data_IF_383531478181
#
_entry.id   IF_383531478181
#
_cell.length_a   1.000
_cell.length_b   1.000
_cell.length_c   1.000
_cell.angle_alpha   90.00
_cell.angle_beta   90.00
_cell.angle_gamma   90.00
#
_symmetry.space_group_name_H-M   'P 1'
#
loop_
_entity.id
_entity.type
_entity.pdbx_description
1 polymer ?
2 non-polymer ?
3 non-polymer ?
4 water ?
#
# COMPACT_ATOMS: atom_id res chain seq x y z
N UNK A 13 1.23 27.72 17.32
CA UNK A 13 -0.17 27.59 16.86
C UNK A 13 -0.35 26.23 16.13
N UNK A 14 0.16 25.13 16.71
CA UNK A 14 0.21 23.83 16.02
C UNK A 14 -1.19 23.23 15.84
N UNK A 15 -1.37 22.43 14.80
CA UNK A 15 -2.59 21.66 14.66
C UNK A 15 -2.80 20.78 15.86
N UNK A 16 -1.74 20.34 16.54
CA UNK A 16 -1.93 19.52 17.72
C UNK A 16 -2.86 20.23 18.75
N UNK A 17 -2.61 21.53 18.91
CA UNK A 17 -3.36 22.35 19.89
C UNK A 17 -4.83 22.40 19.45
N UNK A 18 -5.00 22.60 18.16
CA UNK A 18 -6.34 22.81 17.58
C UNK A 18 -7.12 21.50 17.64
N UNK A 19 -6.44 20.41 17.32
CA UNK A 19 -7.11 19.11 17.36
C UNK A 19 -7.54 18.84 18.82
N UNK A 20 -6.64 19.06 19.78
CA UNK A 20 -7.08 18.65 21.16
C UNK A 20 -8.18 19.61 21.69
N UNK A 21 -8.03 20.90 21.40
CA UNK A 21 -9.03 21.86 21.94
C UNK A 21 -10.38 21.70 21.25
N UNK A 22 -10.37 21.40 19.94
CA UNK A 22 -11.64 21.19 19.22
C UNK A 22 -12.24 19.81 19.51
N UNK A 23 -11.42 18.82 19.88
CA UNK A 23 -11.94 17.47 20.09
C UNK A 23 -12.15 16.73 18.79
N UNK A 24 -11.50 17.22 17.76
CA UNK A 24 -11.69 16.76 16.35
C UNK A 24 -10.37 16.62 15.60
N UNK A 25 -10.18 15.44 15.03
CA UNK A 25 -9.02 15.11 14.17
C UNK A 25 -9.59 14.95 12.73
N UNK A 26 -9.13 15.79 11.83
CA UNK A 26 -9.57 15.74 10.43
C UNK A 26 -8.62 14.90 9.57
N UNK A 27 -9.22 13.86 8.99
CA UNK A 27 -8.47 12.84 8.27
C UNK A 27 -8.90 12.86 6.80
N UNK A 28 -7.98 13.26 5.94
CA UNK A 28 -8.19 13.10 4.49
C UNK A 28 -8.00 11.70 3.94
N UNK A 29 -8.94 11.19 3.16
CA UNK A 29 -8.82 9.85 2.62
C UNK A 29 -9.61 9.74 1.33
N UNK A 30 -9.10 8.92 0.40
CA UNK A 30 -9.79 8.64 -0.89
C UNK A 30 -10.94 7.61 -0.74
N UNK A 31 -10.85 6.76 0.27
CA UNK A 31 -11.88 5.78 0.57
C UNK A 31 -12.13 4.80 -0.57
N UNK A 32 -11.13 4.51 -1.41
CA UNK A 32 -11.35 3.68 -2.62
C UNK A 32 -10.26 2.65 -2.73
N UNK A 33 -9.58 2.43 -1.61
CA UNK A 33 -8.45 1.51 -1.53
C UNK A 33 -8.69 0.28 -0.61
N UNK A 34 -9.08 -0.83 -1.24
CA UNK A 34 -9.24 -2.13 -0.58
C UNK A 34 -7.83 -2.74 -0.32
N UNK A 35 -7.49 -3.00 0.95
CA UNK A 35 -8.30 -2.91 2.17
C UNK A 35 -7.76 -1.82 3.09
N UNK A 36 -6.89 -0.97 2.60
CA UNK A 36 -6.41 0.18 3.43
C UNK A 36 -7.45 1.21 3.89
N UNK A 37 -8.32 1.66 2.98
CA UNK A 37 -9.33 2.68 3.29
C UNK A 37 -10.51 2.63 2.28
N UNK A 38 -11.62 2.05 2.72
CA UNK A 38 -12.78 1.82 1.88
C UNK A 38 -14.01 2.38 2.53
N UNK A 39 -15.03 2.66 1.73
CA UNK A 39 -16.39 2.82 2.25
C UNK A 39 -17.24 1.57 2.07
N UNK A 40 -18.00 1.20 3.10
CA UNK A 40 -18.90 0.05 3.05
C UNK A 40 -20.08 0.37 2.13
N UNK A 41 -20.32 -0.47 1.08
CA UNK A 41 -21.28 -0.13 0.02
C UNK A 41 -22.60 0.38 0.57
N UNK A 42 -23.34 -0.48 1.28
CA UNK A 42 -24.67 -0.12 1.82
C UNK A 42 -24.64 1.07 2.81
N UNK A 43 -23.81 0.93 3.85
CA UNK A 43 -23.84 1.81 5.01
C UNK A 43 -23.06 3.11 4.81
N UNK A 44 -22.13 3.13 3.87
CA UNK A 44 -21.26 4.31 3.71
C UNK A 44 -20.25 4.59 4.88
N UNK A 45 -20.09 3.63 5.79
CA UNK A 45 -19.04 3.67 6.83
C UNK A 45 -17.64 3.44 6.24
N UNK A 46 -16.66 4.12 6.76
CA UNK A 46 -15.23 3.92 6.39
C UNK A 46 -14.70 2.70 7.11
N UNK A 47 -14.03 1.80 6.44
CA UNK A 47 -13.42 0.66 7.13
C UNK A 47 -12.07 0.39 6.46
N UNK A 48 -11.19 -0.29 7.18
CA UNK A 48 -9.96 -0.76 6.61
C UNK A 48 -8.79 -0.48 7.53
N UNK A 49 -7.60 -0.91 7.09
CA UNK A 49 -6.42 -0.81 7.94
C UNK A 49 -6.08 0.59 8.40
N UNK A 50 -6.06 1.53 7.48
CA UNK A 50 -5.76 2.93 7.82
C UNK A 50 -6.84 3.55 8.65
N UNK A 51 -8.11 3.15 8.43
CA UNK A 51 -9.24 3.61 9.26
C UNK A 51 -9.01 3.11 10.71
N UNK A 52 -8.63 1.85 10.85
CA UNK A 52 -8.39 1.36 12.25
C UNK A 52 -7.21 2.07 12.94
N UNK A 53 -6.21 2.40 12.14
CA UNK A 53 -5.01 3.17 12.63
C UNK A 53 -5.51 4.53 13.13
N UNK A 54 -6.28 5.20 12.29
CA UNK A 54 -6.82 6.52 12.72
C UNK A 54 -7.80 6.48 13.87
N UNK A 55 -8.68 5.45 13.91
CA UNK A 55 -9.50 5.21 15.12
C UNK A 55 -8.71 5.04 16.40
N UNK A 56 -7.59 4.35 16.33
CA UNK A 56 -6.79 4.13 17.52
C UNK A 56 -6.14 5.45 17.93
N UNK A 57 -5.64 6.21 16.96
CA UNK A 57 -4.95 7.48 17.28
C UNK A 57 -5.91 8.48 17.92
N UNK A 58 -7.11 8.55 17.38
CA UNK A 58 -8.14 9.46 17.94
C UNK A 58 -8.59 8.99 19.29
N UNK A 59 -8.75 7.66 19.47
CA UNK A 59 -9.05 7.12 20.81
C UNK A 59 -7.99 7.56 21.83
N UNK A 60 -6.71 7.40 21.46
CA UNK A 60 -5.59 7.68 22.38
C UNK A 60 -5.53 9.19 22.64
N UNK A 61 -5.87 9.99 21.64
CA UNK A 61 -5.89 11.48 21.82
C UNK A 61 -7.10 12.00 22.61
N UNK A 62 -8.13 11.16 22.75
CA UNK A 62 -9.42 11.53 23.36
C UNK A 62 -10.25 12.46 22.47
N UNK A 63 -10.17 12.29 21.13
CA UNK A 63 -10.89 13.16 20.17
C UNK A 63 -11.74 12.27 19.20
N UNK A 64 -12.62 12.89 18.39
CA UNK A 64 -13.47 12.20 17.39
C UNK A 64 -12.85 12.37 16.04
N UNK A 65 -12.95 11.37 15.16
CA UNK A 65 -12.41 11.52 13.83
C UNK A 65 -13.47 12.17 12.92
N UNK A 66 -13.02 13.10 12.08
CA UNK A 66 -13.85 13.57 10.99
C UNK A 66 -13.14 13.14 9.69
N UNK A 67 -13.81 12.30 8.94
CA UNK A 67 -13.31 11.90 7.64
C UNK A 67 -13.65 12.96 6.57
N UNK A 68 -12.66 13.37 5.83
CA UNK A 68 -12.77 14.42 4.78
C UNK A 68 -12.42 13.80 3.44
N UNK A 69 -13.45 13.54 2.62
CA UNK A 69 -13.19 12.82 1.34
C UNK A 69 -12.31 13.68 0.39
N UNK A 70 -11.44 13.00 -0.30
CA UNK A 70 -10.65 13.61 -1.34
C UNK A 70 -10.39 12.53 -2.38
N UNK A 71 -9.57 12.84 -3.38
CA UNK A 71 -9.27 11.93 -4.49
C UNK A 71 -7.76 11.83 -4.59
N UNK A 72 -7.25 10.78 -5.24
CA UNK A 72 -5.78 10.66 -5.46
C UNK A 72 -5.08 11.92 -6.01
N UNK A 73 -5.76 12.61 -6.91
CA UNK A 73 -5.18 13.74 -7.60
C UNK A 73 -5.06 14.97 -6.72
N UNK A 74 -5.81 15.03 -5.60
CA UNK A 74 -5.84 16.22 -4.76
C UNK A 74 -5.50 15.91 -3.34
N UNK A 75 -5.21 14.67 -3.03
CA UNK A 75 -5.03 14.32 -1.62
C UNK A 75 -3.80 15.01 -1.02
N UNK A 76 -2.69 15.12 -1.78
CA UNK A 76 -1.55 15.88 -1.24
C UNK A 76 -1.92 17.34 -1.08
N UNK A 77 -2.65 17.94 -2.05
CA UNK A 77 -3.03 19.35 -1.98
C UNK A 77 -3.93 19.58 -0.79
N UNK A 78 -4.65 18.57 -0.32
CA UNK A 78 -5.46 18.76 0.85
C UNK A 78 -4.66 19.00 2.14
N UNK A 79 -3.45 18.44 2.16
CA UNK A 79 -2.56 18.66 3.29
C UNK A 79 -1.95 20.05 3.21
N UNK A 80 -1.43 20.40 2.04
CA UNK A 80 -0.82 21.70 1.87
C UNK A 80 -1.78 22.83 2.14
N UNK A 81 -3.06 22.67 1.75
CA UNK A 81 -4.05 23.71 1.96
C UNK A 81 -4.71 23.72 3.32
N UNK A 82 -4.48 22.69 4.13
CA UNK A 82 -5.13 22.57 5.45
C UNK A 82 -6.58 22.20 5.43
N UNK A 83 -7.02 21.40 4.46
CA UNK A 83 -8.37 20.80 4.49
C UNK A 83 -8.53 19.68 5.49
N UNK A 84 -7.43 19.05 5.89
CA UNK A 84 -7.49 18.05 6.94
C UNK A 84 -6.12 18.05 7.65
N UNK A 85 -6.06 17.40 8.83
CA UNK A 85 -4.86 17.39 9.70
C UNK A 85 -3.81 16.34 9.27
N UNK A 86 -4.27 15.23 8.69
CA UNK A 86 -3.44 14.05 8.48
C UNK A 86 -4.09 13.28 7.30
N UNK A 87 -3.32 12.61 6.49
CA UNK A 87 -3.87 11.73 5.46
C UNK A 87 -3.86 10.29 5.95
N UNK A 88 -4.64 9.44 5.32
CA UNK A 88 -4.37 7.99 5.32
C UNK A 88 -3.13 7.64 4.47
N UNK A 89 -2.78 6.36 4.43
CA UNK A 89 -1.52 5.90 3.82
C UNK A 89 -1.38 6.36 2.38
N UNK A 90 -0.19 6.89 2.05
CA UNK A 90 0.14 7.18 0.62
C UNK A 90 1.63 6.79 0.45
N UNK A 91 2.07 6.66 -0.79
CA UNK A 91 3.47 6.31 -1.05
C UNK A 91 4.33 7.54 -0.77
N UNK A 92 5.27 7.40 0.14
CA UNK A 92 6.25 8.40 0.35
C UNK A 92 7.17 8.52 -0.86
N UNK A 93 7.28 9.74 -1.41
CA UNK A 93 8.18 10.06 -2.54
C UNK A 93 8.90 11.35 -2.24
N UNK A 94 10.12 11.52 -2.81
CA UNK A 94 10.85 12.83 -2.68
C UNK A 94 10.00 14.05 -3.19
N UNK A 95 9.32 13.91 -4.34
CA UNK A 95 8.47 14.97 -4.88
C UNK A 95 7.43 15.37 -3.85
N UNK A 96 6.74 14.40 -3.27
CA UNK A 96 5.69 14.69 -2.29
C UNK A 96 6.29 15.37 -1.07
N UNK A 97 7.53 14.98 -0.70
CA UNK A 97 8.09 15.52 0.50
C UNK A 97 8.57 16.92 0.26
N UNK A 98 8.58 17.42 -0.99
CA UNK A 98 8.90 18.86 -1.23
C UNK A 98 7.80 19.77 -0.72
N UNK A 99 6.57 19.23 -0.61
CA UNK A 99 5.44 20.05 -0.17
C UNK A 99 4.73 19.59 1.09
N UNK A 100 4.88 18.32 1.49
CA UNK A 100 4.17 17.74 2.64
C UNK A 100 5.19 17.12 3.63
N UNK A 101 4.81 16.96 4.87
CA UNK A 101 5.56 16.12 5.79
C UNK A 101 5.01 14.74 5.75
N UNK A 102 5.84 13.79 6.16
CA UNK A 102 5.40 12.41 6.33
C UNK A 102 5.67 11.95 7.76
N UNK A 103 4.84 11.06 8.24
CA UNK A 103 5.15 10.35 9.46
C UNK A 103 6.17 9.25 9.18
N UNK A 104 6.70 8.66 10.26
CA UNK A 104 7.41 7.34 10.13
C UNK A 104 6.50 6.34 9.41
N UNK A 105 7.14 5.42 8.71
CA UNK A 105 6.46 4.36 7.98
C UNK A 105 6.27 3.16 8.85
N UNK A 106 5.19 2.45 8.61
CA UNK A 106 4.77 1.27 9.29
C UNK A 106 4.53 0.13 8.22
N UNK A 107 4.79 0.40 6.94
CA UNK A 107 4.48 -0.66 5.92
C UNK A 107 5.38 -0.45 4.73
N UNK A 108 6.09 -1.51 4.36
CA UNK A 108 7.03 -1.53 3.26
C UNK A 108 6.48 -2.56 2.28
N UNK A 109 6.46 -2.14 1.02
CA UNK A 109 6.04 -2.99 -0.13
C UNK A 109 7.07 -2.91 -1.26
N UNK A 110 6.92 -3.79 -2.25
CA UNK A 110 7.76 -3.69 -3.48
C UNK A 110 7.18 -4.69 -4.51
N UNK A 111 7.83 -4.79 -5.65
CA UNK A 111 7.35 -5.64 -6.72
C UNK A 111 7.92 -7.06 -6.50
N UNK A 112 7.07 -8.07 -6.58
CA UNK A 112 7.52 -9.45 -6.45
C UNK A 112 6.91 -10.34 -7.53
N UNK A 113 7.50 -11.53 -7.80
CA UNK A 113 6.97 -12.42 -8.79
C UNK A 113 6.12 -13.49 -8.20
N UNK A 114 5.04 -13.85 -8.94
CA UNK A 114 4.18 -14.95 -8.56
C UNK A 114 4.33 -16.08 -9.59
N UNK A 115 4.33 -17.31 -9.11
CA UNK A 115 4.37 -18.50 -9.93
C UNK A 115 3.38 -19.44 -9.29
N UNK A 116 2.98 -20.49 -9.98
CA UNK A 116 2.39 -21.67 -9.25
C UNK A 116 3.39 -22.32 -8.26
N UNK A 117 2.95 -22.64 -7.06
CA UNK A 117 3.77 -23.34 -6.03
C UNK A 117 4.53 -24.57 -6.49
N UNK A 118 3.84 -25.43 -7.22
CA UNK A 118 4.42 -26.62 -7.75
C UNK A 118 5.68 -26.30 -8.62
N UNK A 119 5.80 -25.07 -9.17
CA UNK A 119 6.95 -24.72 -10.01
C UNK A 119 8.05 -23.91 -9.33
N UNK A 120 8.00 -23.84 -8.00
CA UNK A 120 8.99 -23.15 -7.21
C UNK A 120 10.47 -23.55 -7.35
N UNK A 121 10.77 -24.84 -7.55
CA UNK A 121 12.18 -25.29 -7.53
C UNK A 121 12.81 -24.89 -8.87
N UNK A 122 11.95 -24.94 -9.89
CA UNK A 122 12.24 -24.47 -11.20
C UNK A 122 12.34 -22.94 -11.29
N UNK A 123 11.44 -22.24 -10.63
CA UNK A 123 11.49 -20.78 -10.67
C UNK A 123 11.66 -20.30 -9.28
N UNK A 124 12.89 -20.36 -8.77
CA UNK A 124 13.16 -19.85 -7.44
C UNK A 124 13.88 -18.48 -7.45
N UNK A 125 14.12 -17.93 -8.62
CA UNK A 125 14.90 -16.69 -8.66
C UNK A 125 14.30 -15.78 -9.73
N UNK A 126 14.53 -14.47 -9.59
CA UNK A 126 14.23 -13.53 -10.67
C UNK A 126 14.85 -13.96 -12.01
N UNK A 127 16.12 -14.33 -11.94
CA UNK A 127 16.86 -14.76 -13.12
C UNK A 127 16.21 -15.97 -13.80
N UNK A 128 15.60 -16.85 -13.00
CA UNK A 128 14.97 -18.08 -13.58
C UNK A 128 13.75 -17.77 -14.45
N UNK A 129 13.24 -16.54 -14.25
CA UNK A 129 12.04 -16.08 -14.92
C UNK A 129 12.39 -15.25 -16.10
N UNK A 130 13.69 -15.03 -16.25
CA UNK A 130 14.25 -14.22 -17.32
C UNK A 130 14.96 -15.11 -18.31
N UNK A 131 14.20 -15.67 -19.26
CA UNK A 131 14.66 -16.77 -20.09
C UNK A 131 13.75 -16.93 -21.34
N UNK A 132 14.35 -17.18 -22.53
CA UNK A 132 13.59 -17.44 -23.80
C UNK A 132 12.46 -18.45 -23.71
N UNK A 133 12.58 -19.38 -22.77
CA UNK A 133 11.63 -20.49 -22.60
C UNK A 133 10.54 -20.29 -21.56
N UNK A 134 10.56 -19.11 -20.94
CA UNK A 134 9.57 -18.73 -19.92
C UNK A 134 8.54 -17.69 -20.48
N UNK A 135 7.28 -17.85 -20.12
CA UNK A 135 6.20 -16.87 -20.44
C UNK A 135 5.80 -16.09 -19.16
N UNK A 136 5.80 -14.79 -19.28
CA UNK A 136 5.42 -13.85 -18.21
C UNK A 136 4.15 -13.16 -18.71
N UNK A 137 3.09 -13.23 -17.88
CA UNK A 137 1.79 -12.58 -18.12
C UNK A 137 1.83 -11.19 -17.60
N UNK A 138 1.28 -10.24 -18.36
CA UNK A 138 1.26 -8.84 -17.88
C UNK A 138 -0.09 -8.26 -18.24
N UNK A 139 -0.41 -7.08 -17.71
CA UNK A 139 -1.63 -6.41 -18.12
C UNK A 139 -1.25 -5.26 -19.07
N UNK A 140 -1.87 -5.29 -20.24
CA UNK A 140 -1.58 -4.40 -21.32
C UNK A 140 -1.72 -2.95 -20.89
N UNK A 141 -0.74 -2.13 -21.30
CA UNK A 141 -0.76 -0.69 -21.08
C UNK A 141 -0.43 -0.18 -19.70
N UNK A 142 -0.06 -1.07 -18.77
CA UNK A 142 0.23 -0.70 -17.37
C UNK A 142 1.72 -0.45 -17.13
N UNK A 143 1.98 0.26 -16.02
CA UNK A 143 3.23 0.44 -15.35
C UNK A 143 3.95 -0.87 -15.07
N UNK A 144 3.16 -1.83 -14.61
CA UNK A 144 3.56 -3.18 -14.27
C UNK A 144 4.13 -3.86 -15.52
N UNK A 145 3.42 -3.77 -16.64
CA UNK A 145 3.92 -4.37 -17.86
C UNK A 145 5.28 -3.80 -18.27
N UNK A 146 5.51 -2.52 -18.02
CA UNK A 146 6.76 -1.90 -18.46
C UNK A 146 7.85 -2.47 -17.60
N UNK A 147 7.50 -2.82 -16.36
CA UNK A 147 8.51 -3.34 -15.42
C UNK A 147 8.90 -4.80 -15.78
N UNK A 148 7.89 -5.57 -16.12
CA UNK A 148 8.12 -6.91 -16.68
C UNK A 148 9.09 -6.86 -17.87
N UNK A 149 8.96 -5.89 -18.76
CA UNK A 149 9.88 -5.82 -19.91
C UNK A 149 11.27 -5.50 -19.44
N UNK A 150 11.40 -4.75 -18.32
CA UNK A 150 12.69 -4.40 -17.70
C UNK A 150 13.34 -5.60 -16.97
N UNK A 151 12.53 -6.35 -16.21
CA UNK A 151 13.01 -7.48 -15.44
C UNK A 151 13.17 -8.74 -16.25
N UNK A 152 12.32 -8.92 -17.27
CA UNK A 152 12.37 -10.19 -18.01
C UNK A 152 12.53 -10.02 -19.50
N UNK A 153 13.60 -9.33 -19.92
CA UNK A 153 13.76 -9.03 -21.34
C UNK A 153 13.95 -10.26 -22.25
N UNK A 154 14.34 -11.41 -21.74
CA UNK A 154 14.61 -12.58 -22.54
C UNK A 154 13.36 -13.42 -22.64
N UNK A 155 12.40 -13.16 -21.75
CA UNK A 155 11.22 -14.00 -21.72
C UNK A 155 10.15 -13.64 -22.78
N UNK A 156 9.26 -14.57 -22.99
CA UNK A 156 8.05 -14.36 -23.82
C UNK A 156 6.94 -13.67 -23.02
N UNK A 157 6.30 -12.67 -23.61
CA UNK A 157 5.30 -11.85 -22.91
C UNK A 157 3.88 -12.16 -23.33
N UNK A 158 2.98 -12.34 -22.37
CA UNK A 158 1.52 -12.56 -22.63
C UNK A 158 0.83 -11.30 -22.00
N UNK A 159 0.47 -10.33 -22.83
CA UNK A 159 -0.01 -9.04 -22.37
C UNK A 159 -1.55 -9.06 -22.60
N UNK A 160 -2.30 -9.23 -21.56
CA UNK A 160 -3.76 -9.28 -21.66
C UNK A 160 -4.44 -7.98 -21.29
N UNK A 161 -5.57 -7.75 -21.91
CA UNK A 161 -6.24 -6.46 -21.80
C UNK A 161 -7.29 -6.59 -20.74
N UNK A 162 -7.27 -5.63 -19.80
CA UNK A 162 -8.32 -5.50 -18.78
C UNK A 162 -9.67 -5.55 -19.48
N UNK A 163 -10.62 -6.31 -18.95
CA UNK A 163 -10.71 -6.87 -17.60
C UNK A 163 -10.01 -8.22 -17.35
N UNK A 164 -9.38 -8.80 -18.38
CA UNK A 164 -8.69 -10.09 -18.18
C UNK A 164 -7.55 -9.80 -17.23
N UNK A 165 -7.28 -10.72 -16.31
CA UNK A 165 -6.27 -10.49 -15.28
C UNK A 165 -4.98 -11.25 -15.56
N UNK A 166 -3.86 -10.58 -15.43
CA UNK A 166 -2.57 -11.21 -15.63
C UNK A 166 -2.34 -12.51 -14.82
N UNK A 167 -2.63 -12.46 -13.55
CA UNK A 167 -2.50 -13.66 -12.69
C UNK A 167 -3.31 -14.87 -13.07
N UNK A 168 -4.44 -14.66 -13.72
CA UNK A 168 -5.26 -15.77 -14.19
C UNK A 168 -4.53 -16.66 -15.23
N UNK A 169 -3.60 -16.08 -15.99
CA UNK A 169 -2.81 -16.80 -16.95
C UNK A 169 -1.83 -17.75 -16.29
N UNK A 170 -1.24 -17.24 -15.19
CA UNK A 170 -0.39 -18.07 -14.30
C UNK A 170 -1.23 -19.19 -13.69
N UNK A 171 -2.43 -18.86 -13.22
CA UNK A 171 -3.25 -19.94 -12.63
C UNK A 171 -3.46 -21.03 -13.64
N UNK A 172 -3.72 -20.61 -14.89
CA UNK A 172 -4.14 -21.55 -15.92
C UNK A 172 -2.96 -22.31 -16.58
N UNK A 173 -1.74 -22.00 -16.16
CA UNK A 173 -0.52 -22.54 -16.73
C UNK A 173 -0.18 -21.97 -18.13
N UNK A 174 -0.91 -20.95 -18.58
CA UNK A 174 -0.57 -20.29 -19.87
C UNK A 174 0.59 -19.29 -19.75
N UNK A 175 0.94 -18.90 -18.52
CA UNK A 175 2.14 -18.17 -18.30
C UNK A 175 2.81 -18.78 -17.07
N UNK A 176 4.13 -18.66 -16.97
CA UNK A 176 4.90 -19.24 -15.86
C UNK A 176 4.95 -18.34 -14.62
N UNK A 177 4.92 -17.01 -14.84
CA UNK A 177 4.91 -16.02 -13.76
C UNK A 177 4.26 -14.71 -14.18
N UNK A 178 3.97 -13.89 -13.17
CA UNK A 178 3.70 -12.48 -13.38
C UNK A 178 4.32 -11.67 -12.24
N UNK A 179 4.33 -10.35 -12.38
CA UNK A 179 4.76 -9.57 -11.22
C UNK A 179 3.66 -8.64 -10.81
N UNK A 180 3.69 -8.27 -9.55
CA UNK A 180 2.76 -7.31 -8.96
C UNK A 180 3.40 -6.81 -7.65
N UNK A 181 2.70 -5.88 -7.01
CA UNK A 181 3.10 -5.36 -5.66
C UNK A 181 3.03 -6.50 -4.64
N UNK A 182 3.89 -6.44 -3.61
CA UNK A 182 3.81 -7.46 -2.57
C UNK A 182 2.40 -7.50 -1.93
N UNK A 183 1.75 -6.35 -1.88
CA UNK A 183 0.44 -6.20 -1.25
C UNK A 183 -0.53 -7.09 -2.01
N UNK A 184 -0.53 -6.92 -3.31
CA UNK A 184 -1.46 -7.69 -4.16
C UNK A 184 -1.13 -9.16 -4.13
N UNK A 185 0.15 -9.49 -4.15
CA UNK A 185 0.62 -10.87 -4.10
C UNK A 185 0.24 -11.56 -2.82
N UNK A 186 0.41 -10.85 -1.72
CA UNK A 186 0.03 -11.39 -0.44
C UNK A 186 -1.44 -11.77 -0.50
N UNK A 187 -2.27 -10.89 -1.04
CA UNK A 187 -3.71 -11.13 -1.19
C UNK A 187 -3.93 -12.29 -2.13
N UNK A 188 -3.25 -12.31 -3.26
CA UNK A 188 -3.46 -13.48 -4.15
C UNK A 188 -3.04 -14.84 -3.61
N UNK A 189 -1.98 -14.90 -2.81
CA UNK A 189 -1.54 -16.20 -2.33
C UNK A 189 -2.51 -16.66 -1.23
N UNK A 190 -3.25 -15.71 -0.64
CA UNK A 190 -4.29 -16.11 0.31
C UNK A 190 -5.42 -16.78 -0.47
N UNK A 191 -5.89 -16.08 -1.48
CA UNK A 191 -7.06 -16.50 -2.25
C UNK A 191 -6.78 -17.73 -3.12
N UNK A 192 -5.57 -17.86 -3.64
CA UNK A 192 -5.17 -18.98 -4.50
C UNK A 192 -3.93 -19.62 -3.87
N UNK A 193 -4.17 -20.55 -2.92
CA UNK A 193 -3.05 -21.29 -2.31
C UNK A 193 -2.11 -22.00 -3.32
N UNK A 194 -2.56 -22.23 -4.55
CA UNK A 194 -1.70 -22.87 -5.58
C UNK A 194 -0.57 -21.92 -6.07
N UNK A 195 -0.70 -20.62 -5.75
CA UNK A 195 0.32 -19.56 -6.07
C UNK A 195 1.36 -19.39 -4.98
N UNK A 196 2.55 -18.92 -5.33
CA UNK A 196 3.60 -18.59 -4.38
C UNK A 196 4.49 -17.42 -4.86
N UNK A 197 4.98 -16.68 -3.89
CA UNK A 197 5.92 -15.60 -4.14
C UNK A 197 7.29 -16.24 -4.33
N UNK A 198 7.93 -15.90 -5.42
CA UNK A 198 9.29 -16.38 -5.65
C UNK A 198 10.19 -15.76 -4.56
N UNK A 199 10.87 -16.59 -3.76
CA UNK A 199 11.48 -15.98 -2.53
C UNK A 199 12.89 -15.47 -2.86
N UNK A 200 12.98 -14.35 -3.58
CA UNK A 200 14.29 -13.91 -4.10
C UNK A 200 14.28 -12.40 -4.05
N UNK A 201 13.59 -11.90 -3.01
CA UNK A 201 13.49 -10.48 -2.68
C UNK A 201 12.60 -9.69 -3.63
N UNK A 202 12.62 -8.40 -3.43
CA UNK A 202 11.67 -7.53 -4.06
C UNK A 202 12.41 -6.48 -4.82
N UNK A 203 11.77 -5.93 -5.83
CA UNK A 203 12.37 -4.87 -6.55
C UNK A 203 11.51 -3.61 -6.31
N UNK A 204 12.16 -2.49 -6.55
CA UNK A 204 11.57 -1.17 -6.33
C UNK A 204 10.86 -1.05 -4.96
N UNK A 205 11.59 -1.25 -3.88
CA UNK A 205 11.00 -1.16 -2.54
C UNK A 205 10.42 0.22 -2.33
N UNK A 206 9.27 0.32 -1.69
CA UNK A 206 8.69 1.64 -1.33
C UNK A 206 7.96 1.55 -0.02
N UNK A 207 7.60 2.74 0.51
CA UNK A 207 7.07 2.85 1.85
C UNK A 207 5.77 3.64 1.86
N UNK A 208 4.78 3.08 2.57
CA UNK A 208 3.54 3.83 2.91
C UNK A 208 3.76 4.66 4.21
N UNK A 209 3.26 5.89 4.24
CA UNK A 209 3.20 6.72 5.44
C UNK A 209 2.00 7.69 5.38
N UNK A 210 1.73 8.35 6.49
CA UNK A 210 0.67 9.38 6.51
C UNK A 210 1.31 10.74 6.29
N UNK A 211 0.59 11.61 5.59
CA UNK A 211 1.06 12.94 5.41
C UNK A 211 0.50 13.87 6.48
N UNK A 212 1.32 14.85 6.79
CA UNK A 212 0.94 15.97 7.61
C UNK A 212 1.60 17.24 7.05
N UNK A 213 1.22 18.38 7.61
CA UNK A 213 1.74 19.64 7.15
C UNK A 213 3.27 19.64 7.29
N UNK A 214 3.95 20.11 6.27
CA UNK A 214 5.39 20.18 6.30
C UNK A 214 5.88 21.18 7.31
N UNK A 215 5.09 22.18 7.63
CA UNK A 215 5.51 23.29 8.49
C UNK A 215 5.08 23.21 9.98
N UNK A 216 4.62 22.03 10.41
CA UNK A 216 4.11 21.92 11.77
C UNK A 216 4.88 20.81 12.46
N UNK A 217 6.09 21.20 12.90
CA UNK A 217 6.98 20.24 13.56
C UNK A 217 6.32 19.55 14.75
N UNK A 218 5.60 20.33 15.55
CA UNK A 218 5.00 19.83 16.75
C UNK A 218 3.97 18.71 16.49
N UNK A 219 3.18 18.86 15.41
CA UNK A 219 2.18 17.84 15.09
C UNK A 219 2.84 16.65 14.47
N UNK A 220 3.84 16.88 13.63
CA UNK A 220 4.60 15.79 13.05
C UNK A 220 5.26 14.95 14.12
N UNK A 221 5.90 15.63 15.07
CA UNK A 221 6.53 14.93 16.20
C UNK A 221 5.50 14.09 16.99
N UNK A 222 4.33 14.67 17.20
CA UNK A 222 3.32 14.02 18.04
C UNK A 222 2.88 12.71 17.43
N UNK A 223 2.65 12.71 16.12
CA UNK A 223 2.20 11.48 15.48
C UNK A 223 3.33 10.43 15.47
N UNK A 224 4.56 10.89 15.20
CA UNK A 224 5.72 9.99 15.23
C UNK A 224 5.94 9.35 16.59
N UNK A 225 5.76 10.15 17.65
CA UNK A 225 5.81 9.69 19.04
C UNK A 225 4.75 8.60 19.27
N UNK A 226 3.54 8.84 18.83
CA UNK A 226 2.48 7.90 18.99
C UNK A 226 2.78 6.62 18.21
N UNK A 227 3.30 6.73 16.98
CA UNK A 227 3.70 5.56 16.13
C UNK A 227 4.75 4.69 16.82
N UNK A 228 5.74 5.37 17.40
CA UNK A 228 6.82 4.68 18.15
C UNK A 228 6.29 3.88 19.34
N UNK A 229 5.42 4.52 20.11
CA UNK A 229 4.71 3.90 21.20
C UNK A 229 3.95 2.69 20.70
N UNK A 230 3.15 2.83 19.65
CA UNK A 230 2.38 1.68 19.13
C UNK A 230 3.27 0.51 18.64
N UNK A 231 4.29 0.85 17.87
CA UNK A 231 5.28 -0.12 17.45
C UNK A 231 5.88 -0.91 18.64
N UNK A 232 6.09 -0.29 19.81
CA UNK A 232 6.73 -1.02 20.91
C UNK A 232 5.86 -2.19 21.50
N UNK A 233 4.56 -2.16 21.19
CA UNK A 233 3.65 -3.25 21.62
C UNK A 233 3.15 -4.03 20.37
N UNK A 234 3.80 -3.84 19.24
CA UNK A 234 3.46 -4.60 18.00
C UNK A 234 2.09 -4.24 17.41
N UNK A 235 1.60 -3.01 17.70
CA UNK A 235 0.25 -2.67 17.34
C UNK A 235 0.01 -2.83 15.83
N UNK A 236 0.92 -2.27 15.00
CA UNK A 236 0.74 -2.23 13.55
C UNK A 236 0.96 -3.58 12.91
N UNK A 237 1.94 -4.33 13.41
CA UNK A 237 2.15 -5.67 12.83
C UNK A 237 0.91 -6.52 13.16
N UNK A 238 0.28 -6.32 14.31
CA UNK A 238 -0.97 -7.06 14.64
C UNK A 238 -2.18 -6.62 13.82
N UNK A 239 -2.25 -5.34 13.50
CA UNK A 239 -3.34 -4.80 12.74
C UNK A 239 -3.20 -5.21 11.26
N UNK A 240 -1.95 -5.24 10.76
CA UNK A 240 -1.67 -5.74 9.43
C UNK A 240 -2.15 -7.18 9.32
N UNK A 241 -1.84 -8.02 10.29
CA UNK A 241 -2.32 -9.39 10.29
C UNK A 241 -3.87 -9.52 10.37
N UNK A 242 -4.50 -8.61 11.08
CA UNK A 242 -5.96 -8.55 11.13
C UNK A 242 -6.54 -8.60 9.72
N UNK A 243 -5.83 -7.98 8.77
CA UNK A 243 -6.29 -7.85 7.39
C UNK A 243 -5.53 -8.81 6.51
N UNK A 244 -4.87 -9.78 7.12
CA UNK A 244 -4.04 -10.74 6.39
C UNK A 244 -3.02 -10.06 5.52
N UNK A 245 -2.62 -8.88 5.94
CA UNK A 245 -1.55 -8.11 5.26
C UNK A 245 -0.17 -8.37 5.90
N UNK A 246 0.92 -8.07 5.18
CA UNK A 246 2.27 -8.29 5.73
C UNK A 246 3.25 -7.32 5.10
N UNK A 247 4.04 -6.72 5.97
CA UNK A 247 5.04 -5.74 5.57
C UNK A 247 6.33 -6.48 5.20
N UNK A 248 7.01 -6.05 4.14
CA UNK A 248 8.35 -6.58 3.85
C UNK A 248 9.24 -6.10 4.99
N UNK A 249 10.28 -6.84 5.21
CA UNK A 249 11.32 -6.51 6.15
C UNK A 249 12.22 -5.55 5.36
X LIG B 1 -0.09 6.27 -4.13
X LIG B 1 -1.63 5.35 -3.92
X LIG B 1 -0.07 7.35 -5.16
X LIG B 1 -3.47 2.37 -5.35
X LIG B 1 1.03 5.34 -4.33
X LIG B 1 -1.69 4.14 -4.83
X LIG B 1 0.30 6.99 -2.89
X LIG B 1 -2.89 3.30 -4.35
X LIG B 1 -2.72 1.15 -5.35
X LIG B 1 -5.93 3.06 -5.16
X LIG B 1 -4.38 4.23 -6.75
X LIG B 1 -5.79 3.78 -6.46
X LIG B 1 -3.49 2.98 -6.71
X LIG B 1 -4.85 2.01 -4.90
X LIG C 1 -9.11 -19.81 -17.56
X LIG C 1 -8.53 -20.83 -18.47
X LIG C 1 -10.43 -19.36 -18.09
X LIG C 1 -9.24 -20.42 -16.22
X LIG C 1 -8.20 -18.63 -17.45
#
# INVERSE_FOLDING_TARGET
>A
MRGSHHHHHHIAESKLDQILSSGELKVGTTGDWDPMAMKDPATNKYKGFDIDVMQELAKDMGVKITFVPTEWKTIVSGITAGRYDISTSVTKTPKRAEVAGFTDSYYKYGTVPLVLKKNLKKYSTWKSLNNKDVTIATTLGTSQEEKAKEFFPLSKLQSVESPARDFQEVLAGRADGNITSSTEANKLVVKYPQLAIVPDGEKNPAFLAMMVSKNDQVWNDYVNEWIKSKKSSGFFNKLLAKYNLKSLL
>B hetero
1 KH2 S C1 O1 N2 O2 C4 O4 C7 C11 C12 C13 C14 C15 C16
>C hetero
1 SO4 S O1 O2 O3 O4
#
